data_IF_575843746802
#
_entry.id   IF_575843746802
#
_cell.length_a   1.000
_cell.length_b   1.000
_cell.length_c   1.000
_cell.angle_alpha   90.00
_cell.angle_beta   90.00
_cell.angle_gamma   90.00
#
_symmetry.space_group_name_H-M   'P 1'
#
loop_
_entity.id
_entity.type
_entity.pdbx_description
1 polymer ?
#
# COMPACT_ATOMS: atom_id res chain seq x y z
N UNK A 1 -0.52 22.44 -8.65
CA UNK A 1 -0.37 21.42 -7.42
C UNK A 1 -1.36 20.60 -8.02
N UNK A 2 -0.08 19.12 -8.40
CA UNK A 2 -0.93 17.94 -8.53
C UNK A 2 -1.39 17.34 -7.24
N UNK A 3 -1.84 17.39 -6.33
CA UNK A 3 -2.03 16.56 -5.28
C UNK A 3 -3.67 16.20 -4.86
N UNK A 4 -4.08 15.38 -6.52
CA UNK A 4 -5.63 15.03 -6.04
C UNK A 4 -5.53 13.76 -7.28
N UNK A 5 -4.45 12.94 -6.98
CA UNK A 5 -5.20 11.37 -7.43
C UNK A 5 -6.15 11.03 -6.37
N UNK A 6 -7.22 11.12 -6.22
CA UNK A 6 -8.24 10.66 -5.57
C UNK A 6 -9.39 10.91 -7.20
N UNK A 7 -10.02 10.16 -7.51
CA UNK A 7 -10.99 9.56 -8.20
C UNK A 7 -11.09 9.61 -9.61
N UNK A 8 -9.07 8.59 -10.13
CA UNK A 8 -9.27 7.76 -10.99
C UNK A 8 -10.08 6.03 -10.62
N UNK A 9 -11.55 6.06 -10.84
CA UNK A 9 -11.81 5.15 -10.45
C UNK A 9 -12.21 4.14 -9.60
N UNK A 10 -13.13 4.11 -8.80
CA UNK A 10 -13.87 3.24 -7.93
C UNK A 10 -15.34 2.33 -9.05
N UNK A 11 -14.81 2.71 -9.98
CA UNK A 11 -15.48 1.98 -11.20
C UNK A 11 -15.50 0.37 -11.59
N UNK A 12 -14.69 -0.52 -10.79
CA UNK A 12 -14.31 -1.87 -10.52
C UNK A 12 -14.91 -2.38 -9.54
N UNK A 13 -15.24 -1.53 -8.41
CA UNK A 13 -15.47 -1.68 -6.88
C UNK A 13 -16.39 -2.81 -6.71
N UNK A 14 -16.96 -3.40 -7.42
CA UNK A 14 -18.40 -4.22 -7.26
C UNK A 14 -18.31 -5.58 -7.71
N UNK A 15 -17.57 -6.21 -8.75
CA UNK A 15 -17.90 -7.61 -9.15
C UNK A 15 -16.87 -8.90 -8.74
N UNK A 16 -15.63 -8.49 -8.09
CA UNK A 16 -14.68 -9.33 -7.38
C UNK A 16 -14.86 -9.50 -5.67
N UNK A 17 -15.88 -9.44 -4.81
CA UNK A 17 -16.30 -9.84 -3.69
C UNK A 17 -15.46 -11.46 -3.43
N UNK A 18 -15.31 -12.32 -4.34
CA UNK A 18 -14.08 -13.32 -4.21
C UNK A 18 -13.13 -13.39 -5.02
N UNK A 19 -11.95 -14.49 -4.29
CA UNK A 19 -10.89 -14.83 -4.56
C UNK A 19 -9.83 -13.36 -4.10
N UNK A 20 -9.06 -14.11 -3.01
CA UNK A 20 -7.99 -14.02 -2.33
C UNK A 20 -7.34 -13.83 -2.93
N UNK A 21 -6.63 -12.29 -1.96
CA UNK A 21 -5.29 -11.09 -1.95
C UNK A 21 -4.15 -12.49 -2.21
N UNK A 22 -2.84 -11.93 -2.71
CA UNK A 22 -2.17 -12.69 -2.83
C UNK A 22 -0.63 -12.75 -0.95
N UNK A 23 -0.86 -13.69 -0.60
CA UNK A 23 -0.27 -13.20 0.41
C UNK A 23 0.79 -12.73 0.76
N UNK A 24 1.46 -12.26 -0.31
CA UNK A 24 3.13 -11.76 -0.26
C UNK A 24 2.48 -9.59 -0.72
N UNK A 25 1.03 -9.65 -0.76
CA UNK A 25 0.55 -8.88 -1.11
C UNK A 25 -0.13 -8.15 0.38
N UNK A 26 -0.61 -9.29 1.49
CA UNK A 26 -0.85 -9.44 2.29
C UNK A 26 -0.25 -8.71 3.45
N UNK A 27 0.92 -9.44 3.10
CA UNK A 27 2.50 -9.33 4.58
C UNK A 27 2.89 -8.04 3.85
N UNK A 28 2.87 -7.05 2.75
CA UNK A 28 3.16 -5.55 2.74
C UNK A 28 2.19 -5.10 3.09
N UNK A 29 0.93 -5.03 3.11
CA UNK A 29 -0.20 -4.44 4.14
C UNK A 29 0.23 -4.36 5.73
N UNK A 30 0.50 -5.83 5.72
CA UNK A 30 0.54 -6.01 7.33
C UNK A 30 2.07 -4.96 7.90
N UNK A 31 3.07 -4.93 7.31
CA UNK A 31 4.33 -4.28 7.36
C UNK A 31 4.28 -2.90 7.29
N UNK A 32 3.38 -2.46 6.05
CA UNK A 32 3.00 -0.98 6.04
C UNK A 32 2.43 -0.54 7.67
N UNK A 33 1.21 -1.56 7.72
CA UNK A 33 0.67 -0.92 9.03
C UNK A 33 1.49 -0.93 10.47
N UNK A 34 2.80 -2.00 10.71
CA UNK A 34 3.26 -1.65 12.08
C UNK A 34 4.25 -0.47 11.57
N UNK A 35 5.07 -0.26 10.50
CA UNK A 35 5.54 0.94 10.27
C UNK A 35 5.07 1.89 10.88
N UNK A 36 3.55 2.40 10.23
CA UNK A 36 2.74 2.92 10.79
C UNK A 36 2.77 3.42 11.99
N UNK A 37 2.71 2.40 12.87
CA UNK A 37 2.51 2.63 14.13
C UNK A 37 3.87 2.75 14.92
N UNK A 38 4.91 2.56 14.45
CA UNK A 38 5.98 2.55 14.62
C UNK A 38 6.76 4.12 15.12
N UNK A 39 6.16 4.57 13.76
CA UNK A 39 6.34 5.75 13.61
C UNK A 39 5.60 6.43 14.43
N UNK A 40 3.95 5.99 14.46
CA UNK A 40 3.44 6.90 15.58
C UNK A 40 4.14 7.20 17.21
N UNK A 41 4.34 5.74 17.54
CA UNK A 41 5.20 5.77 18.82
C UNK A 41 6.55 6.45 18.83
N UNK A 42 7.54 6.52 17.73
CA UNK A 42 8.83 7.50 17.48
C UNK A 42 8.35 8.64 17.73
N UNK A 43 7.19 9.08 16.98
CA UNK A 43 7.01 10.86 17.12
C UNK A 43 6.01 11.08 18.35
N UNK A 44 5.59 10.04 19.38
CA UNK A 44 5.31 9.98 20.44
C UNK A 44 6.46 9.99 21.30
N UNK A 45 7.12 9.77 20.99
CA UNK A 45 8.40 9.73 21.61
C UNK A 45 9.99 10.61 21.46
N UNK A 46 9.33 11.49 20.69
CA UNK A 46 9.97 12.60 20.08
C UNK A 46 11.72 11.98 19.38
N UNK A 47 11.13 10.93 18.87
CA UNK A 47 12.69 10.38 18.23
C UNK A 47 12.62 10.78 16.81
N UNK A 48 12.54 12.31 16.73
CA UNK A 48 11.85 12.58 15.11
C UNK A 48 13.01 11.74 14.15
N UNK A 49 14.50 11.95 14.28
CA UNK A 49 15.46 10.76 13.13
C UNK A 49 14.80 10.11 12.86
N UNK A 50 14.37 9.04 13.97
CA UNK A 50 13.66 7.47 13.61
C UNK A 50 12.05 7.30 12.99
N UNK A 51 11.28 8.41 12.98
CA UNK A 51 10.15 8.72 12.59
C UNK A 51 10.62 9.18 10.90
N UNK A 52 11.73 10.03 10.77
CA UNK A 52 12.07 10.07 9.18
C UNK A 52 12.33 9.32 8.47
N UNK A 53 13.34 8.15 9.23
CA UNK A 53 13.36 6.57 8.64
C UNK A 53 12.48 5.85 8.35
N UNK A 54 11.76 5.84 9.34
CA UNK A 54 10.11 4.77 9.17
C UNK A 54 9.74 5.75 8.08
N UNK A 55 8.87 7.14 7.92
CA UNK A 55 8.48 7.80 7.16
C UNK A 55 9.20 6.97 6.23
N UNK A 56 10.31 7.32 5.65
CA UNK A 56 10.72 6.78 3.92
C UNK A 56 10.45 5.27 3.74
N UNK A 57 10.84 4.37 4.98
CA UNK A 57 10.75 3.12 4.57
C UNK A 57 9.02 2.89 4.35
N UNK A 58 8.04 3.37 5.27
CA UNK A 58 6.43 3.40 5.07
C UNK A 58 6.61 3.73 3.36
N UNK A 59 6.71 4.68 3.10
CA UNK A 59 6.68 5.36 1.70
C UNK A 59 7.38 4.49 0.50
N UNK A 60 8.13 3.70 0.52
CA UNK A 60 8.72 2.38 0.00
C UNK A 60 8.21 1.19 0.00
N UNK A 61 7.63 1.04 1.01
CA UNK A 61 6.75 -0.19 0.94
C UNK A 61 5.34 0.34 0.50
N UNK A 62 4.80 1.18 0.38
CA UNK A 62 3.54 1.48 -0.43
C UNK A 62 3.89 1.81 -1.93
N UNK A 63 4.82 1.81 -2.10
CA UNK A 63 4.98 2.26 -3.47
C UNK A 63 5.32 0.37 -4.08
N UNK A 64 5.87 -0.14 -3.55
CA UNK A 64 5.86 -1.60 -4.11
C UNK A 64 4.58 -1.93 -3.61
N UNK A 65 3.91 -1.66 -2.67
CA UNK A 65 2.24 -2.65 -2.12
C UNK A 65 1.53 -2.36 -3.90
N UNK A 66 1.88 -0.91 -4.08
CA UNK A 66 1.07 -0.35 -5.22
C UNK A 66 1.30 -0.81 -6.84
N UNK A 67 2.65 -0.69 -6.45
CA UNK A 67 3.06 -1.49 -8.11
C UNK A 67 2.61 -2.97 -8.40
N UNK A 68 2.72 -3.54 -7.07
CA UNK A 68 2.77 -4.91 -7.18
C UNK A 68 1.35 -5.69 -7.28
N UNK A 69 0.24 -4.36 -6.80
CA UNK A 69 -1.09 -4.68 -6.78
C UNK A 69 -1.66 -4.49 -8.17
N UNK A 70 -1.33 -3.31 -8.95
CA UNK A 70 -0.98 -3.19 -10.08
C UNK A 70 -1.05 -4.28 -11.45
N UNK A 71 0.73 -4.90 -11.03
CA UNK A 71 0.86 -6.12 -11.78
C UNK A 71 0.14 -7.28 -11.84
N UNK A 72 -0.18 -7.73 -10.33
CA UNK A 72 -1.30 -8.35 -10.24
C UNK A 72 -3.00 -8.35 -11.01
N UNK A 73 -3.07 -6.73 -10.75
CA UNK A 73 -4.58 -6.38 -11.50
C UNK A 73 -4.02 -6.29 -13.16
N UNK A 74 -3.39 -6.29 -13.50
CA UNK A 74 -3.12 -6.44 -15.33
C UNK A 74 -2.81 -7.96 -15.85
N UNK A 75 -1.89 -8.68 -15.09
CA UNK A 75 -1.72 -10.35 -14.85
C UNK A 75 -2.56 -10.92 -15.15
N UNK A 76 -3.94 -10.21 -14.25
CA UNK A 76 -5.28 -11.19 -13.96
C UNK A 76 -5.80 -10.64 -15.26
N UNK A 77 -6.05 -9.29 -15.83
CA UNK A 77 -6.68 -8.90 -17.11
C UNK A 77 -6.36 -9.81 -18.52
N UNK A 78 -4.96 -10.02 -18.90
CA UNK A 78 -4.54 -10.41 -19.48
C UNK A 78 -4.53 -11.90 -19.74
N UNK A 79 -5.03 -12.37 -18.16
CA UNK A 79 -5.42 -14.12 -18.26
C UNK A 79 -7.32 -14.47 -18.73
N UNK A 80 -7.99 -13.23 -18.48
CA UNK A 80 -9.54 -13.62 -18.85
C UNK A 80 -9.27 -13.02 -20.17
N UNK A 81 -8.65 -12.43 -20.92
CA UNK A 81 -8.80 -11.80 -22.65
C UNK A 81 -8.30 -13.48 -23.46
#
# INVERSE_FOLDING_TARGET
>A
DKAIDLMDEAASRVRLASFTTPPDLKSLEDETERLKKEKEAAVASQEFEKAAQIRDQEHKLRADLAEQREVWQNKRYKENA
#
